data_IF_860582747150
#
_entry.id   IF_860582747150
#
_cell.length_a   1.000
_cell.length_b   1.000
_cell.length_c   1.000
_cell.angle_alpha   90.00
_cell.angle_beta   90.00
_cell.angle_gamma   90.00
#
_symmetry.space_group_name_H-M   'P 1'
#
loop_
_entity.id
_entity.type
_entity.pdbx_description
1 polymer ?
#
# COMPACT_ATOMS: atom_id res chain seq x y z
N UNK A 1 16.23 21.84 -5.42
CA UNK A 1 15.90 21.48 -7.14
C UNK A 1 15.03 22.56 -7.79
N UNK A 2 15.48 22.82 -8.37
CA UNK A 2 15.11 23.70 -9.54
C UNK A 2 13.77 22.97 -9.77
N UNK A 3 12.37 23.60 -10.49
CA UNK A 3 11.72 22.67 -11.53
C UNK A 3 12.29 22.10 -12.84
N UNK A 4 13.60 23.24 -12.87
CA UNK A 4 14.21 22.53 -14.27
C UNK A 4 15.23 21.64 -13.93
N UNK A 5 15.20 21.02 -13.24
CA UNK A 5 16.44 20.26 -12.70
C UNK A 5 15.54 18.71 -12.57
N UNK A 6 14.10 18.50 -12.90
CA UNK A 6 13.37 17.39 -12.77
C UNK A 6 13.92 16.36 -13.83
N UNK A 7 14.37 15.29 -13.66
CA UNK A 7 14.81 14.48 -14.36
C UNK A 7 13.86 13.70 -14.90
N UNK A 8 13.05 13.59 -16.14
CA UNK A 8 12.02 12.25 -16.40
C UNK A 8 12.41 10.63 -16.27
N UNK A 9 11.64 9.67 -15.87
CA UNK A 9 11.65 8.44 -16.17
C UNK A 9 10.99 8.38 -17.36
N UNK A 10 10.99 8.71 -18.65
CA UNK A 10 9.79 8.59 -19.34
C UNK A 10 10.93 7.72 -20.24
N UNK A 11 12.42 7.37 -21.02
CA UNK A 11 13.20 6.50 -21.15
C UNK A 11 13.32 5.24 -20.65
N UNK A 12 13.30 5.44 -19.27
CA UNK A 12 13.25 4.24 -18.32
C UNK A 12 12.29 3.55 -18.37
N UNK A 13 11.20 4.10 -18.73
CA UNK A 13 9.28 3.82 -18.51
C UNK A 13 9.21 2.67 -19.63
N UNK A 14 9.57 3.21 -21.02
CA UNK A 14 9.82 3.05 -21.98
C UNK A 14 10.76 1.64 -22.76
N UNK A 15 11.75 1.41 -21.57
CA UNK A 15 13.00 0.41 -21.50
C UNK A 15 11.84 -0.98 -20.75
N UNK A 16 11.61 -0.27 -19.36
CA UNK A 16 11.36 -1.28 -18.02
C UNK A 16 9.91 -1.67 -17.68
N UNK A 17 9.55 -0.82 -17.80
CA UNK A 17 7.94 -0.90 -17.62
C UNK A 17 7.72 -2.56 -17.86
N UNK A 18 6.66 -3.01 -16.56
CA UNK A 18 6.17 -4.43 -16.75
C UNK A 18 5.62 -4.92 -17.74
N UNK A 19 4.63 -3.92 -17.87
CA UNK A 19 3.34 -3.71 -18.87
C UNK A 19 4.32 -3.90 -20.50
N UNK A 20 5.56 -3.56 -20.65
CA UNK A 20 5.73 -3.64 -22.46
C UNK A 20 7.00 -5.12 -22.02
N UNK A 21 7.95 -5.34 -20.76
CA UNK A 21 8.97 -6.26 -20.74
C UNK A 21 9.05 -7.76 -20.18
N UNK A 22 7.16 -7.83 -19.94
CA UNK A 22 6.84 -8.93 -19.11
C UNK A 22 5.44 -9.82 -19.42
N UNK A 23 5.79 -11.07 -19.62
CA UNK A 23 4.47 -12.08 -20.31
C UNK A 23 3.50 -11.58 -19.36
N UNK A 24 2.40 -11.85 -19.74
CA UNK A 24 0.96 -12.61 -19.03
C UNK A 24 1.69 -13.84 -17.91
N UNK A 25 1.53 -13.50 -16.38
CA UNK A 25 1.61 -14.90 -15.83
C UNK A 25 0.66 -15.53 -15.81
N UNK A 26 0.50 -17.22 -15.73
CA UNK A 26 -0.04 -18.80 -15.46
C UNK A 26 -0.31 -18.73 -14.05
N UNK A 27 -1.23 -18.90 -12.95
CA UNK A 27 -1.07 -19.71 -12.22
C UNK A 27 -1.25 -21.14 -12.09
N UNK A 28 0.00 -21.51 -11.62
CA UNK A 28 0.24 -22.94 -11.69
C UNK A 28 -0.98 -23.63 -10.68
N UNK A 29 -0.98 -24.92 -11.18
CA UNK A 29 -1.52 -25.97 -10.60
C UNK A 29 -0.62 -26.94 -9.61
N UNK A 30 0.08 -26.43 -8.76
CA UNK A 30 1.16 -26.90 -7.82
C UNK A 30 0.80 -27.26 -6.21
N UNK A 31 1.30 -27.61 -5.61
CA UNK A 31 0.72 -28.17 -4.06
C UNK A 31 1.47 -26.63 -3.00
N UNK A 32 1.98 -25.76 -3.76
CA UNK A 32 2.61 -24.34 -3.06
C UNK A 32 1.76 -23.37 -2.36
N UNK A 33 1.96 -22.62 -1.12
CA UNK A 33 0.68 -21.74 -1.18
C UNK A 33 0.32 -20.83 -1.91
N UNK A 34 -1.04 -20.45 -1.81
CA UNK A 34 -1.49 -19.00 -2.95
C UNK A 34 -0.91 -17.89 -2.21
N UNK A 35 -0.83 -17.87 -0.92
CA UNK A 35 -0.40 -16.66 -0.36
C UNK A 35 0.14 -17.07 0.78
N UNK A 36 1.08 -16.08 1.52
CA UNK A 36 2.48 -16.16 2.95
C UNK A 36 1.90 -16.84 3.91
N UNK A 37 2.00 -17.58 4.35
CA UNK A 37 1.46 -18.07 6.00
C UNK A 37 1.47 -16.15 7.30
N UNK A 38 3.34 -16.06 6.75
CA UNK A 38 3.73 -14.64 7.20
C UNK A 38 2.68 -13.76 7.32
N UNK A 39 1.98 -13.47 6.64
CA UNK A 39 1.32 -12.09 6.29
C UNK A 39 -0.25 -12.41 6.77
N UNK A 40 -0.82 -13.98 6.95
CA UNK A 40 -2.01 -13.99 7.47
C UNK A 40 -1.77 -14.54 9.05
N UNK A 41 -1.94 -13.81 10.42
CA UNK A 41 -1.77 -14.27 11.39
C UNK A 41 -2.67 -15.20 12.19
N UNK A 42 -4.01 -15.27 11.43
CA UNK A 42 -5.29 -16.16 11.41
C UNK A 42 -4.67 -17.23 11.93
N UNK A 43 -4.49 -17.91 10.67
CA UNK A 43 -3.58 -19.44 10.51
C UNK A 43 -2.66 -19.67 11.41
N UNK A 44 -2.20 -18.48 11.90
CA UNK A 44 -0.84 -19.14 12.83
C UNK A 44 -1.30 -18.52 13.89
N UNK A 45 -2.45 -18.45 14.80
CA UNK A 45 -2.79 -18.70 15.72
C UNK A 45 -2.84 -19.97 16.86
N UNK A 46 -2.93 -19.96 17.68
CA UNK A 46 -2.88 -21.19 18.56
C UNK A 46 -4.38 -21.93 18.44
N UNK A 47 -5.35 -21.79 18.71
CA UNK A 47 -6.64 -22.23 18.14
C UNK A 47 -6.59 -22.85 16.45
N UNK A 48 -6.17 -21.92 15.82
CA UNK A 48 -6.27 -22.22 14.32
C UNK A 48 -5.43 -23.33 14.31
N UNK A 49 -4.26 -23.67 14.48
CA UNK A 49 -2.75 -24.31 14.24
C UNK A 49 -3.68 -25.64 14.98
N UNK A 50 -4.55 -25.66 16.30
CA UNK A 50 -4.36 -26.89 16.68
C UNK A 50 -6.16 -27.24 16.50
N UNK A 51 -7.08 -26.85 16.12
CA UNK A 51 -8.60 -27.48 15.45
C UNK A 51 -8.47 -27.03 14.25
N UNK A 52 -8.20 -26.24 13.49
CA UNK A 52 -8.42 -26.06 12.01
C UNK A 52 -7.44 -26.01 11.05
N UNK A 53 -6.69 -26.67 11.16
CA UNK A 53 -5.66 -27.07 10.14
C UNK A 53 -6.12 -27.28 8.64
N UNK A 54 -7.08 -28.39 8.67
CA UNK A 54 -7.76 -28.70 7.73
C UNK A 54 -8.51 -27.52 7.07
N UNK A 55 -8.63 -26.05 7.50
CA UNK A 55 -9.12 -24.87 6.80
C UNK A 55 -7.69 -23.68 6.15
N UNK A 56 -6.48 -23.99 6.52
CA UNK A 56 -5.50 -23.17 5.92
C UNK A 56 -5.74 -23.13 4.64
N UNK A 57 -5.80 -23.57 3.17
CA UNK A 57 -5.48 -23.69 1.97
C UNK A 57 -7.04 -22.33 1.84
N UNK A 58 -7.59 -22.41 2.73
CA UNK A 58 -9.39 -21.74 2.50
C UNK A 58 -9.23 -20.23 2.78
N UNK A 59 -8.73 -20.44 3.91
CA UNK A 59 -8.10 -19.15 4.53
C UNK A 59 -6.97 -18.21 4.08
N UNK A 60 -5.72 -18.97 3.71
CA UNK A 60 -4.86 -18.43 2.53
C UNK A 60 -5.49 -17.84 1.22
N UNK A 61 -6.47 -18.57 0.47
CA UNK A 61 -7.06 -18.46 -0.53
C UNK A 61 -7.78 -17.10 -0.29
N UNK A 62 -8.74 -16.87 0.41
CA UNK A 62 -9.46 -15.97 0.64
C UNK A 62 -8.91 -14.49 1.06
N UNK A 63 -7.60 -14.51 1.58
CA UNK A 63 -6.90 -13.92 1.80
C UNK A 63 -5.89 -13.22 0.86
N UNK A 64 -5.92 -14.03 -0.44
CA UNK A 64 -5.32 -13.63 -1.69
C UNK A 64 -6.52 -12.52 -2.32
N UNK A 65 -7.92 -13.24 -2.66
CA UNK A 65 -8.09 -12.29 -3.11
C UNK A 65 -8.54 -11.34 -2.13
N UNK A 66 -8.93 -10.82 -0.94
CA UNK A 66 -8.63 -9.70 -0.61
C UNK A 66 -7.29 -8.82 -1.08
N UNK A 67 -5.99 -9.80 -0.67
CA UNK A 67 -5.23 -8.81 -1.49
C UNK A 67 -5.05 -8.20 -2.44
N UNK A 68 -5.15 -9.17 -3.55
CA UNK A 68 -5.88 -8.46 -4.81
C UNK A 68 -6.44 -7.72 -4.88
N UNK A 69 -7.65 -7.60 -3.91
CA UNK A 69 -8.84 -6.21 -3.71
C UNK A 69 -8.13 -5.39 -3.70
N UNK A 70 -7.51 -5.42 -2.73
CA UNK A 70 -6.90 -4.36 -2.12
C UNK A 70 -6.28 -3.45 -2.92
N UNK A 71 -4.99 -4.26 -3.65
CA UNK A 71 -4.40 -3.77 -4.80
C UNK A 71 -5.00 -3.31 -6.01
N UNK A 72 -6.31 -3.17 -6.39
CA UNK A 72 -6.98 -2.84 -7.35
C UNK A 72 -7.80 -1.35 -6.72
N UNK A 73 -7.89 -1.48 -5.70
CA UNK A 73 -8.72 -0.01 -4.73
C UNK A 73 -7.74 0.53 -4.95
N UNK A 74 -6.67 0.30 -4.22
CA UNK A 74 -5.05 1.21 -4.45
C UNK A 74 -4.83 1.66 -5.09
N UNK A 75 -4.23 0.97 -6.85
CA UNK A 75 -4.03 1.44 -8.08
C UNK A 75 -4.82 2.34 -8.60
N UNK A 76 -5.85 1.95 -8.36
CA UNK A 76 -7.07 2.49 -9.30
C UNK A 76 -7.79 4.02 -9.09
N UNK A 77 -7.86 4.48 -7.11
CA UNK A 77 -9.17 4.51 -7.01
C UNK A 77 -8.19 5.87 -6.18
N UNK A 78 -6.88 5.52 -5.82
CA UNK A 78 -5.72 6.60 -5.19
C UNK A 78 -4.77 6.66 -5.46
N UNK A 79 -3.68 6.06 -6.39
CA UNK A 79 -2.96 6.41 -7.25
C UNK A 79 -2.64 7.27 -8.45
N UNK A 80 -3.83 6.04 -8.87
CA UNK A 80 -4.24 6.62 -10.52
C UNK A 80 -5.01 8.09 -10.37
N UNK A 81 -6.14 7.85 -9.74
CA UNK A 81 -6.59 9.03 -9.56
C UNK A 81 -6.31 10.37 -8.85
N UNK A 82 -5.27 10.53 -8.60
CA UNK A 82 -4.13 10.84 -8.46
C UNK A 82 -2.70 11.86 -9.55
N UNK A 83 -2.78 10.36 -9.85
CA UNK A 83 -1.03 11.06 -11.09
C UNK A 83 -1.95 11.75 -12.12
N UNK A 84 -3.42 10.61 -12.67
CA UNK A 84 -4.49 11.04 -13.77
C UNK A 84 -4.69 12.85 -13.45
N UNK A 85 -5.15 13.68 -12.17
CA UNK A 85 -5.40 14.61 -12.50
C UNK A 85 -3.78 15.86 -12.59
N UNK A 86 -2.55 14.87 -12.09
CA UNK A 86 -1.22 15.87 -12.43
C UNK A 86 -1.53 15.93 -13.40
N UNK A 87 -1.19 14.45 -14.21
CA UNK A 87 -1.13 14.67 -16.04
C UNK A 87 -1.84 15.62 -16.65
N UNK A 88 -2.98 15.31 -16.29
CA UNK A 88 -3.99 16.38 -16.95
C UNK A 88 -4.11 17.49 -16.83
N UNK A 89 -2.92 18.58 -15.36
CA UNK A 89 -3.21 19.68 -15.24
C UNK A 89 -4.30 19.92 -14.47
N UNK A 90 -5.25 19.07 -14.11
CA UNK A 90 -6.19 19.34 -12.87
C UNK A 90 -5.65 19.20 -11.93
N UNK A 91 -5.12 19.47 -11.32
CA UNK A 91 -3.98 19.75 -9.38
C UNK A 91 -3.97 20.94 -9.49
N UNK A 92 -4.15 21.60 -8.16
CA UNK A 92 -3.84 23.17 -7.54
C UNK A 92 -2.29 23.40 -8.31
N UNK A 93 -1.83 22.06 -7.40
CA UNK A 93 0.21 21.89 -7.49
C UNK A 93 0.66 22.34 -9.27
N UNK A 94 0.81 23.02 -9.66
CA UNK A 94 1.41 23.18 -11.22
C UNK A 94 2.62 22.43 -11.16
N UNK A 95 2.57 21.34 -11.96
CA UNK A 95 4.40 20.60 -12.22
C UNK A 95 4.70 20.49 -13.70
N UNK A 96 5.84 20.62 -13.68
CA UNK A 96 6.17 20.86 -15.33
C UNK A 96 5.90 20.07 -16.00
N UNK A 97 5.72 19.71 -17.24
CA UNK A 97 5.61 19.64 -18.47
C UNK A 97 5.80 17.80 -18.48
N UNK A 98 7.40 17.80 -18.21
CA UNK A 98 7.60 15.99 -17.93
C UNK A 98 7.62 15.63 -16.75
N UNK A 99 6.96 16.13 -15.73
CA UNK A 99 6.30 15.68 -14.34
C UNK A 99 5.05 15.01 -14.77
N UNK A 100 4.10 15.82 -15.66
CA UNK A 100 3.24 15.55 -16.05
C UNK A 100 2.79 14.11 -17.00
N UNK A 101 4.03 14.08 -18.05
CA UNK A 101 4.30 12.50 -18.70
C UNK A 101 5.01 11.70 -18.03
N UNK A 102 5.69 12.01 -17.02
CA UNK A 102 5.67 10.81 -16.48
C UNK A 102 4.54 10.46 -15.73
N UNK A 103 3.74 11.27 -15.03
CA UNK A 103 2.31 11.03 -14.42
C UNK A 103 1.65 10.15 -15.07
N UNK A 104 1.68 10.21 -16.52
CA UNK A 104 0.84 9.67 -16.98
C UNK A 104 1.55 8.58 -17.28
N UNK A 105 2.32 7.82 -17.18
CA UNK A 105 3.41 6.80 -17.48
C UNK A 105 2.72 5.86 -16.24
N UNK A 106 3.08 6.42 -15.03
CA UNK A 106 2.10 5.57 -13.75
C UNK A 106 0.87 5.45 -13.69
N UNK A 107 0.14 6.26 -14.42
CA UNK A 107 -1.19 5.87 -14.79
C UNK A 107 -1.34 4.55 -15.39
N UNK A 108 -1.00 4.35 -16.38
CA UNK A 108 -0.69 3.42 -17.57
C UNK A 108 -0.22 1.91 -16.54
N UNK A 109 1.11 2.32 -15.90
CA UNK A 109 1.64 1.15 -15.17
C UNK A 109 0.38 0.88 -13.73
N UNK A 110 -0.62 1.47 -13.02
CA UNK A 110 -1.29 0.99 -11.97
C UNK A 110 -2.41 0.68 -12.86
N UNK A 111 -3.02 1.01 -13.64
CA UNK A 111 -3.91 0.41 -14.75
C UNK A 111 -3.65 -0.90 -15.07
N UNK A 112 -2.56 -1.11 -15.52
CA UNK A 112 -2.03 -2.54 -15.82
C UNK A 112 -1.64 -3.18 -14.61
N UNK A 113 -1.31 -3.29 -13.09
CA UNK A 113 -1.06 -3.75 -12.26
C UNK A 113 -2.85 -4.26 -11.59
N UNK A 114 -3.69 -3.39 -11.66
CA UNK A 114 -4.97 -3.65 -11.71
C UNK A 114 -5.85 -4.24 -12.52
N UNK A 115 -5.29 -4.57 -13.81
CA UNK A 115 -5.58 -5.38 -14.69
C UNK A 115 -4.55 -7.16 -14.38
N UNK A 116 -3.49 -6.88 -13.51
CA UNK A 116 -3.31 -8.06 -13.30
C UNK A 116 -3.66 -9.11 -12.06
N UNK A 117 -4.13 -7.80 -11.25
CA UNK A 117 -4.49 -8.36 -10.12
C UNK A 117 -6.06 -8.62 -10.19
N UNK A 118 -6.76 -8.29 -11.11
CA UNK A 118 -8.34 -8.79 -11.85
C UNK A 118 -7.93 -10.44 -12.07
N UNK A 119 -7.38 -10.44 -13.31
CA UNK A 119 -6.96 -11.91 -13.78
C UNK A 119 -6.16 -12.60 -12.98
N UNK A 120 -5.86 -12.62 -11.85
CA UNK A 120 -5.01 -13.63 -11.11
C UNK A 120 -6.30 -13.76 -10.02
N UNK A 121 -7.65 -12.85 -9.89
CA UNK A 121 -8.62 -13.32 -9.54
C UNK A 121 -9.31 -14.33 -9.90
N UNK A 122 -9.84 -14.18 -11.73
CA UNK A 122 -10.12 -15.01 -12.15
C UNK A 122 -9.50 -16.22 -12.69
N UNK A 123 -8.29 -16.60 -12.47
CA UNK A 123 -7.57 -17.71 -12.74
C UNK A 123 -7.40 -18.33 -11.21
N UNK A 124 -7.46 -17.55 -10.35
CA UNK A 124 -7.73 -18.66 -8.77
C UNK A 124 -9.10 -19.45 -8.96
N UNK A 125 -10.14 -18.15 -9.42
CA UNK A 125 -11.39 -19.16 -9.25
C UNK A 125 -11.30 -19.87 -10.03
N UNK A 126 -11.01 -19.55 -11.60
CA UNK A 126 -11.04 -21.12 -12.14
C UNK A 126 -10.36 -22.46 -11.95
N UNK A 127 -9.11 -22.32 -11.56
CA UNK A 127 -8.26 -23.35 -10.62
C UNK A 127 -8.93 -24.00 -9.26
N UNK A 128 -9.38 -23.14 -8.76
CA UNK A 128 -10.20 -23.64 -7.29
C UNK A 128 -11.24 -23.96 -7.21
N UNK A 129 -12.22 -23.26 -8.13
CA UNK A 129 -13.61 -23.61 -8.18
C UNK A 129 -14.54 -22.88 -7.15
N UNK A 130 -13.37 -21.88 -6.00
CA UNK A 130 -13.96 -21.61 -4.76
C UNK A 130 -14.15 -19.85 -4.93
N UNK A 131 -15.30 -19.53 -4.66
CA UNK A 131 -15.72 -17.76 -4.82
C UNK A 131 -14.70 -17.28 -3.78
N UNK A 132 -14.56 -15.86 -4.16
CA UNK A 132 -14.04 -14.94 -2.92
C UNK A 132 -15.65 -14.53 -2.26
N UNK A 133 -15.22 -14.37 -1.01
CA UNK A 133 -16.09 -13.73 0.02
C UNK A 133 -16.61 -12.27 -0.48
N UNK A 134 -17.83 -12.11 0.45
CA UNK A 134 -17.84 -10.03 0.38
C UNK A 134 -16.36 -9.53 0.93
N UNK A 135 -15.54 -9.16 -0.39
CA UNK A 135 -14.61 -8.11 -0.20
C UNK A 135 -14.69 -6.79 0.29
N UNK A 136 -13.88 -6.37 1.20
CA UNK A 136 -13.86 -4.74 1.58
C UNK A 136 -14.44 -3.81 0.10
N UNK A 137 -14.58 -2.77 0.47
CA UNK A 137 -15.05 -2.00 -0.93
C UNK A 137 -14.10 -0.85 -0.50
N UNK A 138 -12.94 -0.60 0.52
CA UNK A 138 -12.13 -0.07 0.85
C UNK A 138 -10.90 -0.14 1.86
N UNK A 139 -9.86 0.19 1.72
CA UNK A 139 -8.42 -0.18 2.34
C UNK A 139 -8.11 0.95 3.24
N UNK A 140 -7.30 0.60 4.05
CA UNK A 140 -7.15 1.68 5.05
C UNK A 140 -6.70 3.08 5.00
N UNK A 141 -6.20 3.02 3.63
CA UNK A 141 -5.65 4.39 2.86
C UNK A 141 -6.65 5.22 2.45
N UNK A 142 -7.91 4.45 2.03
CA UNK A 142 -8.84 5.36 1.97
C UNK A 142 -9.84 6.06 2.93
N UNK A 143 -9.52 5.48 4.15
CA UNK A 143 -9.81 6.17 5.25
C UNK A 143 -8.89 7.10 6.27
N UNK A 144 -7.82 6.52 6.09
CA UNK A 144 -6.97 8.00 5.83
C UNK A 144 -6.71 8.88 5.06
N UNK A 145 -7.29 8.87 3.65
CA UNK A 145 -6.82 9.94 3.30
C UNK A 145 -7.87 10.87 3.27
N UNK A 146 -9.54 10.33 3.14
CA UNK A 146 -10.39 11.36 3.74
C UNK A 146 -10.41 11.96 4.90
N UNK A 147 -9.82 11.06 5.89
CA UNK A 147 -9.89 11.56 7.37
C UNK A 147 -8.66 13.03 7.57
N UNK A 148 -7.49 12.90 6.56
CA UNK A 148 -6.76 13.94 6.31
C UNK A 148 -7.10 14.96 5.46
N UNK A 149 -8.01 14.80 4.32
CA UNK A 149 -8.86 16.02 3.38
C UNK A 149 -9.39 16.85 4.09
N UNK A 150 -10.30 16.03 5.31
CA UNK A 150 -11.18 16.96 6.41
C UNK A 150 -11.03 17.77 7.06
N UNK A 151 -9.51 17.78 7.14
CA UNK A 151 -8.69 18.98 7.86
C UNK A 151 -7.98 19.52 7.01
N UNK A 152 -7.96 19.48 5.93
CA UNK A 152 -6.99 20.28 4.31
C UNK A 152 -7.41 21.43 4.56
N UNK A 153 -7.28 22.59 4.33
CA UNK A 153 -7.70 23.68 3.98
C UNK A 153 -7.86 23.83 2.74
N UNK A 154 -9.19 24.46 1.73
CA UNK A 154 -9.16 23.99 0.15
C UNK A 154 -8.07 24.25 -0.78
N UNK A 155 -7.23 25.51 -0.16
CA UNK A 155 -6.15 25.64 -1.25
C UNK A 155 -4.93 24.27 -1.47
N UNK A 156 -5.56 23.53 -0.06
CA UNK A 156 -3.98 22.66 0.33
C UNK A 156 -4.76 21.24 0.51
N UNK A 157 -5.54 20.78 0.27
CA UNK A 157 -6.23 19.76 -0.04
C UNK A 157 -5.55 18.53 -1.49
N UNK A 158 -4.91 19.06 -2.39
CA UNK A 158 -4.41 18.36 -3.10
C UNK A 158 -2.52 18.32 -3.33
N UNK A 159 -2.31 19.36 -2.12
CA UNK A 159 -0.72 18.70 -1.23
C UNK A 159 -0.80 18.12 -0.47
N UNK A 160 -2.20 17.35 0.78
CA UNK A 160 -2.11 16.63 1.16
C UNK A 160 -2.62 15.15 0.49
N UNK A 161 -3.33 15.21 -0.37
CA UNK A 161 -3.30 14.26 -1.07
C UNK A 161 -2.29 13.97 -2.02
N UNK A 162 -1.32 14.50 -2.47
CA UNK A 162 0.30 14.15 -3.03
C UNK A 162 1.04 14.09 -2.06
N UNK A 163 0.88 14.33 -0.76
CA UNK A 163 1.71 13.79 0.56
C UNK A 163 1.23 12.24 0.98
N UNK A 164 0.28 12.43 1.56
CA UNK A 164 -0.74 11.00 1.87
C UNK A 164 0.09 9.99 0.49
N UNK A 165 -0.54 10.31 -0.54
CA UNK A 165 -0.09 9.00 -2.02
C UNK A 165 1.81 8.80 -2.08
N UNK A 166 1.99 9.77 -1.84
CA UNK A 166 3.82 10.00 -1.83
C UNK A 166 4.20 8.94 -0.66
N UNK A 167 3.53 8.70 0.31
CA UNK A 167 3.73 8.14 1.82
C UNK A 167 2.83 6.86 1.54
N UNK A 168 1.90 6.44 0.70
CA UNK A 168 1.70 5.21 0.68
C UNK A 168 2.72 4.45 -0.44
N UNK A 169 3.01 5.38 -1.55
CA UNK A 169 3.38 4.35 -2.46
C UNK A 169 4.90 4.48 -2.06
N UNK A 170 5.62 4.90 -1.01
CA UNK A 170 6.88 4.38 -0.52
C UNK A 170 6.36 3.41 0.42
N UNK A 171 5.72 3.32 1.33
CA UNK A 171 5.19 2.30 2.14
C UNK A 171 5.52 0.86 1.78
N UNK A 172 4.94 0.36 0.60
CA UNK A 172 4.35 -0.71 0.15
C UNK A 172 5.80 -1.81 -0.39
N UNK A 173 6.85 -0.80 -0.74
CA UNK A 173 7.98 -1.48 -1.78
C UNK A 173 8.59 -2.27 -1.29
N UNK A 174 9.13 -2.43 0.27
CA UNK A 174 9.52 -3.19 1.15
C UNK A 174 9.08 -5.00 1.50
N UNK A 175 7.55 -4.37 1.72
CA UNK A 175 6.32 -5.62 1.70
C UNK A 175 6.07 -6.32 0.74
N UNK A 176 6.46 -5.71 -0.57
CA UNK A 176 6.22 -6.21 -1.95
C UNK A 176 7.42 -7.58 -2.12
N UNK A 177 8.93 -6.57 -1.27
CA UNK A 177 10.14 -7.33 -1.83
C UNK A 177 10.01 -8.59 -1.02
N UNK A 178 9.78 -8.62 0.21
CA UNK A 178 9.47 -9.72 1.04
C UNK A 178 8.47 -11.12 0.52
N UNK A 179 7.33 -10.16 -0.01
CA UNK A 179 6.55 -11.10 -0.43
C UNK A 179 7.10 -11.85 -1.99
N UNK A 180 7.50 -11.10 -2.53
CA UNK A 180 8.26 -11.40 -3.46
C UNK A 180 9.36 -12.78 -3.53
N UNK A 181 9.91 -12.58 -2.35
CA UNK A 181 11.28 -14.12 -2.44
C UNK A 181 10.46 -15.06 -1.31
N UNK A 182 9.23 -15.31 -1.18
CA UNK A 182 8.87 -16.39 -0.66
C UNK A 182 8.89 -17.79 -0.99
N UNK A 183 9.85 -18.78 -0.96
CA UNK A 183 9.67 -20.10 -2.01
C UNK A 183 8.68 -21.15 -1.57
N UNK A 184 7.84 -20.52 -0.61
CA UNK A 184 6.83 -21.44 -0.05
C UNK A 184 5.77 -21.60 -1.15
N UNK A 185 5.60 -19.59 -1.60
CA UNK A 185 4.51 -19.49 -2.51
C UNK A 185 4.70 -20.21 -3.67
N UNK A 186 3.31 -20.19 -4.42
CA UNK A 186 2.97 -20.19 -5.93
C UNK A 186 4.45 -19.05 -6.22
N UNK A 187 5.33 -19.72 -7.38
CA UNK A 187 6.14 -19.16 -8.11
C UNK A 187 5.56 -17.89 -9.14
N UNK A 188 4.00 -18.52 -9.93
CA UNK A 188 3.59 -17.16 -10.49
C UNK A 188 3.14 -15.98 -9.51
N UNK A 189 2.79 -16.26 -8.87
CA UNK A 189 1.48 -15.44 -7.23
C UNK A 189 3.81 -14.49 -6.85
N UNK A 190 4.60 -14.98 -6.65
CA UNK A 190 5.80 -14.68 -6.23
C UNK A 190 6.32 -13.52 -7.57
N UNK A 191 6.06 -14.03 -8.34
CA UNK A 191 6.56 -13.51 -10.21
C UNK A 191 5.32 -12.30 -10.61
N UNK A 192 4.35 -12.35 -10.32
CA UNK A 192 3.66 -10.78 -10.36
C UNK A 192 4.08 -9.68 -9.06
N UNK A 193 4.14 -10.34 -7.54
CA UNK A 193 4.87 -9.89 -6.70
C UNK A 193 6.09 -8.92 -7.24
N UNK A 194 7.23 -9.63 -7.94
CA UNK A 194 8.36 -9.44 -8.53
C UNK A 194 8.37 -8.16 -9.67
N UNK A 195 7.48 -8.32 -10.36
CA UNK A 195 7.14 -7.60 -11.41
C UNK A 195 6.51 -6.60 -10.90
N UNK A 196 5.13 -6.21 -10.85
CA UNK A 196 5.01 -4.94 -9.48
C UNK A 196 6.36 -4.02 -8.82
N UNK A 197 6.89 -4.87 -8.30
CA UNK A 197 7.87 -3.80 -7.32
C UNK A 197 9.06 -3.18 -8.67
N UNK A 198 9.41 -3.73 -9.77
CA UNK A 198 9.90 -2.90 -11.28
C UNK A 198 9.63 -2.35 -10.81
N UNK A 199 8.33 -1.57 -11.30
CA UNK A 199 7.69 -0.46 -11.29
C UNK A 199 7.46 0.18 -10.30
N UNK A 200 7.26 -0.13 -9.17
CA UNK A 200 7.18 0.73 -7.95
C UNK A 200 8.28 1.37 -7.25
N UNK A 201 9.52 0.58 -7.75
CA UNK A 201 10.79 1.22 -7.82
C UNK A 201 10.94 2.85 -8.43
N UNK A 202 10.12 2.88 -9.82
CA UNK A 202 10.33 3.87 -10.37
C UNK A 202 9.41 5.04 -9.25
N UNK A 203 7.97 4.59 -9.27
CA UNK A 203 6.63 5.58 -8.84
C UNK A 203 7.77 5.95 -7.25
N UNK A 204 7.98 5.09 -6.22
CA UNK A 204 8.69 5.87 -5.47
C UNK A 204 9.81 6.76 -5.15
N UNK A 205 10.25 6.87 -6.44
CA UNK A 205 11.50 8.01 -6.95
C UNK A 205 10.47 9.23 -7.55
N UNK A 206 9.59 8.78 -7.87
CA UNK A 206 8.80 9.99 -9.17
C UNK A 206 7.77 10.62 -7.49
N UNK A 207 7.13 10.01 -6.56
CA UNK A 207 6.14 10.91 -6.23
C UNK A 207 7.25 11.55 -4.75
N UNK A 208 8.41 11.03 -4.58
CA UNK A 208 9.41 11.79 -3.62
C UNK A 208 9.59 12.85 -4.11
N UNK A 209 10.09 12.85 -5.89
CA UNK A 209 9.61 13.65 -6.51
C UNK A 209 9.38 15.13 -6.59
N UNK A 210 8.07 14.62 -6.71
CA UNK A 210 6.95 15.67 -6.94
C UNK A 210 6.67 16.53 -5.28
N UNK A 211 6.40 15.64 -4.45
CA UNK A 211 6.84 15.96 -2.90
C UNK A 211 7.60 17.13 -2.66
N UNK A 212 9.08 16.76 -2.99
CA UNK A 212 9.84 18.16 -2.88
C UNK A 212 9.89 18.67 -4.08
N UNK A 213 9.39 19.24 -4.62
CA UNK A 213 9.47 19.70 -5.79
C UNK A 213 7.98 21.35 -5.32
N UNK A 214 7.04 20.86 -4.62
CA UNK A 214 5.51 21.33 -3.47
C UNK A 214 6.64 21.84 -2.78
N UNK A 215 6.91 21.18 -2.06
CA UNK A 215 7.66 21.46 -0.66
C UNK A 215 8.73 22.40 -0.78
N UNK A 216 9.73 22.25 -1.35
CA UNK A 216 10.52 23.47 -1.68
C UNK A 216 9.83 25.00 -1.57
N UNK A 217 8.66 25.28 -2.56
CA UNK A 217 7.60 26.36 -3.28
C UNK A 217 6.72 26.75 -1.93
N UNK A 218 6.44 25.59 -0.99
CA UNK A 218 5.33 25.54 0.09
C UNK A 218 5.93 27.09 1.08
N UNK A 219 5.06 28.13 1.56
CA UNK A 219 4.98 28.96 3.20
C UNK A 219 5.19 28.01 3.88
N UNK A 220 5.76 28.84 4.94
CA UNK A 220 5.83 28.21 6.40
C UNK A 220 4.59 27.82 6.91
N UNK A 221 3.42 29.29 6.44
CA UNK A 221 2.20 28.57 7.08
C UNK A 221 1.34 27.46 6.11
N UNK A 222 1.45 26.85 4.96
CA UNK A 222 1.38 25.36 4.50
C UNK A 222 1.63 24.68 5.07
N UNK A 223 3.15 24.84 5.43
CA UNK A 223 3.99 23.58 5.93
C UNK A 223 3.40 23.12 6.99
N UNK A 224 3.29 24.24 8.36
CA UNK A 224 2.66 24.35 9.10
C UNK A 224 1.42 23.78 9.59
N UNK A 225 0.51 23.97 8.72
CA UNK A 225 -1.12 23.27 8.36
C UNK A 225 -0.63 21.83 7.59
N UNK A 226 0.07 21.62 7.08
CA UNK A 226 0.22 20.17 6.49
C UNK A 226 0.76 19.34 7.78
N UNK A 227 2.16 19.80 8.48
CA UNK A 227 2.31 18.94 9.41
C UNK A 227 1.41 18.84 11.06
N UNK A 228 0.34 19.55 10.60
CA UNK A 228 -0.35 19.43 11.89
C UNK A 228 -1.70 18.36 10.98
N UNK A 229 -1.79 17.95 10.03
CA UNK A 229 -2.49 16.67 9.49
C UNK A 229 -2.17 15.65 9.70
N UNK A 230 -0.12 15.37 9.12
CA UNK A 230 0.30 13.97 8.91
C UNK A 230 -0.14 12.75 10.27
N UNK A 231 0.48 13.63 11.26
CA UNK A 231 0.07 12.39 12.67
C UNK A 231 -1.67 11.58 12.47
N UNK A 232 -2.63 12.90 11.83
CA UNK A 232 -3.95 11.95 12.01
C UNK A 232 -4.07 11.16 10.80
N UNK A 233 -2.80 11.32 9.54
CA UNK A 233 -3.10 10.19 8.54
C UNK A 233 -2.45 9.29 8.76
N UNK A 234 -1.54 9.29 9.58
CA UNK A 234 -0.53 7.91 10.12
C UNK A 234 -1.46 7.47 10.55
N UNK A 235 -2.00 7.91 12.22
CA UNK A 235 -2.90 6.97 13.02
C UNK A 235 -3.98 6.37 11.95
N UNK A 236 -4.37 6.41 10.94
CA UNK A 236 -5.65 6.15 9.90
C UNK A 236 -5.07 4.84 9.26
N UNK A 237 -3.51 5.53 8.80
CA UNK A 237 -3.10 4.66 7.73
C UNK A 237 -2.45 3.54 8.29
N UNK A 238 -1.91 3.47 9.24
CA UNK A 238 -1.61 2.45 9.92
C UNK A 238 -2.30 1.23 11.04
N UNK A 239 -3.93 1.37 10.68
CA UNK A 239 -3.98 0.46 11.17
C UNK A 239 -4.41 -0.48 10.85
N UNK A 240 -5.11 -1.82 10.86
CA UNK A 240 -5.58 -3.21 10.71
C UNK A 240 -6.95 -3.59 10.48
N UNK A 241 -7.65 -2.67 11.11
CA UNK A 241 -8.97 -2.70 10.98
C UNK A 241 -10.03 -2.95 10.14
N UNK A 242 -9.40 -3.07 8.83
CA UNK A 242 -10.02 -3.57 8.17
C UNK A 242 -9.66 -5.53 7.52
N UNK A 243 -8.28 -5.31 8.05
CA UNK A 243 -8.04 -6.87 7.69
C UNK A 243 -8.78 -7.45 8.74
N UNK A 244 -8.42 -7.17 10.03
CA UNK A 244 -9.55 -7.26 11.01
C UNK A 244 -11.02 -8.11 11.39
N UNK A 245 -11.87 -7.18 10.44
CA UNK A 245 -12.99 -7.02 10.05
C UNK A 245 -13.26 -8.48 9.05
N UNK A 246 -12.00 -8.16 8.32
CA UNK A 246 -12.13 -9.58 6.98
C UNK A 246 -11.55 -10.53 7.88
N UNK A 247 -10.89 -10.70 8.49
CA UNK A 247 -10.66 -12.10 9.02
C UNK A 247 -12.17 -12.50 10.15
N UNK A 248 -12.67 -11.82 10.81
CA UNK A 248 -13.64 -12.28 12.00
C UNK A 248 -15.03 -12.41 10.77
N UNK A 249 -15.09 -11.94 9.78
CA UNK A 249 -15.99 -12.84 8.59
C UNK A 249 -15.27 -13.78 8.39
N UNK A 250 -14.60 -14.04 7.99
CA UNK A 250 -13.47 -15.22 7.29
C UNK A 250 -13.97 -16.80 8.61
N UNK A 251 -13.66 -16.14 9.90
CA UNK A 251 -14.18 -17.33 10.71
C UNK A 251 -15.38 -17.70 10.66
N UNK A 252 -16.50 -16.88 10.04
CA UNK A 252 -17.78 -17.10 10.32
C UNK A 252 -18.02 -17.82 9.61
N UNK A 253 -17.55 -18.20 8.42
CA UNK A 253 -17.59 -19.44 7.08
C UNK A 253 -17.00 -21.00 7.31
N UNK A 254 -16.27 -20.65 8.46
CA UNK A 254 -15.28 -22.02 9.29
C UNK A 254 -16.61 -23.11 9.33
N UNK A 255 -16.73 -24.54 8.54
CA UNK A 255 -16.79 -25.56 10.03
C UNK A 255 -16.36 -25.45 10.87
N UNK A 256 -16.64 -25.23 12.13
CA UNK A 256 -15.97 -25.31 13.26
C UNK A 256 -17.31 -25.79 14.50
N UNK A 257 -16.93 -25.64 15.41
CA UNK A 257 -17.87 -25.80 16.78
C UNK A 257 -17.85 -24.19 16.88
N UNK A 258 -19.16 -23.57 17.73
CA UNK A 258 -19.10 -22.15 18.43
C UNK A 258 -18.36 -21.93 19.34
N UNK A 259 -17.66 -22.38 20.09
CA UNK A 259 -16.41 -22.86 20.72
C UNK A 259 -14.93 -22.23 20.22
N UNK A 260 -15.12 -22.90 19.29
CA UNK A 260 -13.63 -22.82 18.53
C UNK A 260 -13.84 -21.97 17.91
N UNK A 261 -14.85 -21.37 17.21
CA UNK A 261 -15.16 -20.10 16.89
C UNK A 261 -14.83 -18.78 17.39
N UNK A 262 -15.87 -19.17 18.81
CA UNK A 262 -15.16 -18.31 19.34
C UNK A 262 -13.66 -17.63 19.71
N UNK A 263 -12.81 -18.81 20.16
CA UNK A 263 -11.80 -18.80 20.70
C UNK A 263 -11.06 -18.02 19.77
N UNK A 264 -11.18 -18.51 17.91
CA UNK A 264 -10.15 -17.88 17.02
C UNK A 264 -10.67 -16.07 16.51
N UNK A 265 -12.10 -15.96 17.32
CA UNK A 265 -12.84 -14.45 17.34
C UNK A 265 -11.99 -13.89 18.35
N UNK A 266 -11.62 -14.28 19.45
CA UNK A 266 -11.08 -13.69 20.77
C UNK A 266 -9.67 -13.74 20.33
N UNK A 267 -8.52 -14.27 19.78
CA UNK A 267 -7.82 -14.22 19.26
C UNK A 267 -7.43 -13.32 18.47
N UNK A 268 -8.14 -13.08 17.19
CA UNK A 268 -8.11 -12.08 16.34
C UNK A 268 -8.27 -10.30 16.58
N UNK A 269 -9.27 -10.59 17.60
CA UNK A 269 -9.39 -9.36 18.48
C UNK A 269 -8.43 -9.06 19.56
N UNK A 270 -7.72 -10.05 20.34
CA UNK A 270 -6.28 -9.68 20.80
C UNK A 270 -5.27 -9.07 20.24
N UNK A 271 -5.35 -9.79 18.91
CA UNK A 271 -4.81 -9.31 18.07
C UNK A 271 -4.32 -7.90 18.16
N UNK A 272 -3.10 -7.05 18.54
CA UNK A 272 -2.59 -5.79 18.44
C UNK A 272 -1.38 -5.30 17.65
N UNK A 273 -1.81 -4.28 16.72
CA UNK A 273 -0.99 -3.96 15.91
C UNK A 273 -0.20 -2.61 16.45
N UNK A 274 0.03 -2.31 17.45
CA UNK A 274 0.06 -1.01 17.80
C UNK A 274 1.31 0.06 17.78
N UNK A 275 0.62 1.48 16.87
CA UNK A 275 1.31 2.58 16.23
C UNK A 275 2.03 3.09 17.25
N UNK A 276 3.10 2.75 17.38
CA UNK A 276 4.60 2.91 17.64
C UNK A 276 5.84 3.26 16.68
N UNK A 277 6.87 3.98 17.33
CA UNK A 277 8.21 3.67 16.62
C UNK A 277 8.62 2.57 16.23
N UNK A 278 8.11 1.21 16.32
CA UNK A 278 8.27 0.36 15.59
C UNK A 278 7.94 -0.47 14.93
N UNK A 279 6.66 0.40 14.22
CA UNK A 279 5.46 -0.17 13.23
C UNK A 279 6.69 -0.53 11.93
N UNK A 280 6.37 -1.65 11.35
CA UNK A 280 7.20 -2.03 10.45
C UNK A 280 7.33 -0.89 8.84
N UNK A 281 6.04 -0.34 8.93
CA UNK A 281 6.05 0.42 7.42
C UNK A 281 7.00 1.82 7.83
N UNK A 282 6.93 2.31 9.33
CA UNK A 282 7.41 3.51 9.81
C UNK A 282 8.88 3.98 9.09
N UNK A 283 9.85 2.89 9.53
CA UNK A 283 10.86 3.01 8.72
C UNK A 283 10.97 3.29 6.83
N UNK A 284 10.24 3.09 6.06
CA UNK A 284 9.68 3.73 4.81
C UNK A 284 9.33 5.04 4.92
N UNK A 285 7.82 5.15 6.01
CA UNK A 285 7.85 6.54 5.68
C UNK A 285 8.91 7.10 6.16
N UNK A 286 9.27 7.36 6.97
CA UNK A 286 10.53 8.29 7.76
C UNK A 286 11.70 8.41 6.84
N UNK A 287 11.88 7.44 6.22
CA UNK A 287 13.22 7.63 4.60
C UNK A 287 12.43 8.25 3.51
N UNK A 288 11.68 8.15 3.56
CA UNK A 288 10.08 8.93 2.03
C UNK A 288 10.71 10.50 2.70
N UNK A 289 10.10 10.79 4.08
CA UNK A 289 9.65 12.38 4.88
C UNK A 289 11.58 12.67 4.64
N UNK A 290 12.73 12.21 4.82
CA UNK A 290 13.71 12.06 4.67
C UNK A 290 14.25 13.03 3.15
N UNK A 291 13.77 12.28 2.39
CA UNK A 291 14.35 12.05 1.04
C UNK A 291 13.32 13.48 -0.01
N UNK A 292 12.41 13.43 0.36
CA UNK A 292 11.60 14.83 0.28
C UNK A 292 11.45 15.84 0.43
N UNK A 293 11.83 15.86 1.66
CA UNK A 293 12.18 17.13 2.27
C UNK A 293 11.28 17.78 3.68
N UNK A 294 10.58 17.02 4.27
CA UNK A 294 9.48 16.81 4.77
C UNK A 294 10.33 17.25 6.05
N UNK A 295 11.00 16.27 6.51
CA UNK A 295 11.79 16.21 7.80
C UNK A 295 12.36 16.86 8.35
N UNK A 296 12.94 18.11 7.29
CA UNK A 296 13.77 18.78 7.73
C UNK A 296 13.35 20.09 8.03
N UNK A 297 11.68 19.96 8.14
CA UNK A 297 10.90 21.29 8.66
C UNK A 297 10.68 21.07 9.87
N UNK A 298 11.02 21.89 11.21
CA UNK A 298 10.80 21.95 12.37
C UNK A 298 9.32 21.55 12.70
N UNK A 299 8.00 22.24 11.93
CA UNK A 299 6.98 21.42 12.15
C UNK A 299 6.57 20.59 12.36
N UNK A 300 7.00 19.78 10.91
CA UNK A 300 6.84 18.15 10.91
C UNK A 300 7.67 16.99 12.07
N UNK A 301 8.86 17.76 12.28
CA UNK A 301 9.75 17.51 13.46
C UNK A 301 9.20 17.42 14.32
N UNK A 302 8.35 18.39 14.83
CA UNK A 302 7.48 18.41 16.17
C UNK A 302 6.44 17.87 16.20
N UNK A 303 5.63 17.74 15.02
CA UNK A 303 4.05 17.27 14.63
C UNK A 303 4.64 15.67 15.03
N UNK A 304 5.79 14.91 13.91
CA UNK A 304 5.76 13.49 14.47
C UNK A 304 6.81 13.11 15.78
N UNK A 305 6.65 13.77 16.63
CA UNK A 305 7.95 13.34 17.84
C UNK A 305 7.73 11.74 18.38
N UNK A 306 6.12 11.65 18.41
CA UNK A 306 5.94 10.08 19.05
C UNK A 306 6.12 8.94 17.67
N UNK A 307 6.81 9.27 16.12
CA UNK A 307 6.55 8.66 15.49
C UNK A 307 8.65 8.25 15.26
N UNK A 308 8.95 9.35 15.53
CA UNK A 308 10.56 9.62 15.80
C UNK A 308 11.45 8.52 16.36
N UNK A 309 12.51 7.72 15.87
CA UNK A 309 13.41 7.27 17.06
C UNK A 309 13.97 8.18 18.29
N UNK A 310 13.84 7.67 19.06
CA UNK A 310 14.77 8.59 20.32
C UNK A 310 15.70 9.17 19.99
N UNK A 311 15.96 10.14 20.09
CA UNK A 311 17.79 10.53 20.21
C UNK A 311 18.71 10.21 20.89
N UNK A 312 19.50 9.54 20.38
CA UNK A 312 20.73 8.37 21.05
C UNK A 312 20.76 6.98 19.91
N UNK A 313 20.36 6.56 19.48
CA UNK A 313 20.99 5.22 18.55
C UNK A 313 20.86 5.55 17.19
N UNK A 314 22.06 5.50 16.77
CA UNK A 314 23.09 6.12 15.96
C UNK A 314 23.21 4.41 15.46
N UNK A 315 22.45 3.87 14.64
CA UNK A 315 23.08 2.53 13.98
C UNK A 315 25.13 2.62 13.62
#
# INVERSE_FOLDING_TARGET
MNPADYRSMADDWERRATLRTRPRRWLEDDNKLIFPLSRQPLVLSATFIEHCPQWRDFVLLQTFYKFLNDVIIFETEIVDHTARRIAKNRFAVAFPPACRYDAMTVVVDEDYHALVALDFMQQTLALTGIAPLQLPAQIELSGALAAALALAPGHLRDAVELIAVAIAENTVTHDVAAFAKDDSVKPSVRGLMADHLLDEGRHATFWTHLVRLYWQGASEQDQGCIAQILPVFLRHYLTHDLQKNFDLQLIEHLDVSADIRRALSDEVQAMAFPITRQHPLLGNILRFLKHSGLLQAAPVLRALSDYLPASGVRS
#
